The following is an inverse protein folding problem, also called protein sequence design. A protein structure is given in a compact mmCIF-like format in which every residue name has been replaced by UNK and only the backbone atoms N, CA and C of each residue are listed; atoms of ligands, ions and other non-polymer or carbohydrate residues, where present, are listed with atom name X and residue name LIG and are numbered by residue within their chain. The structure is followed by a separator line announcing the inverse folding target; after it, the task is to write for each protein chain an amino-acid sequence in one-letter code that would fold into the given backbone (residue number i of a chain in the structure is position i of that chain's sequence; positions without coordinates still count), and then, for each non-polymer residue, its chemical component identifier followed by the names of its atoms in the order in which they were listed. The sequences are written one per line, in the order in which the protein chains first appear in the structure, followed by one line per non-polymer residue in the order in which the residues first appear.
data_IF_935515755644
#
_entry.id   IF_935515755644
#
_cell.length_a   1.000
_cell.length_b   1.000
_cell.length_c   1.000
_cell.angle_alpha   90.00
_cell.angle_beta   90.00
_cell.angle_gamma   90.00
#
_symmetry.space_group_name_H-M   'P 1'
#
loop_
_entity.id
_entity.type
_entity.pdbx_description
1 polymer ?
#
# COMPACT_ATOMS: atom_id res chain seq x y z
N UNK A 1 6.61 2.36 -3.33
CA UNK A 1 6.37 0.93 -2.66
C UNK A 1 7.36 0.40 -2.11
N UNK A 2 7.40 0.11 -1.17
CA UNK A 2 7.54 -0.55 0.22
C UNK A 2 8.27 -1.55 -0.21
N UNK A 3 9.61 -2.36 0.92
CA UNK A 3 9.65 -3.67 0.75
C UNK A 3 10.15 -4.42 -0.41
N UNK A 4 10.96 -3.66 -1.66
CA UNK A 4 11.64 -3.91 -2.44
C UNK A 4 12.93 -4.21 -2.24
N UNK A 5 13.89 -5.15 -3.01
CA UNK A 5 14.97 -5.89 -2.92
C UNK A 5 16.06 -4.64 -2.41
N UNK A 6 16.40 -4.60 -1.48
CA UNK A 6 18.12 -3.73 -0.96
C UNK A 6 17.38 -2.18 -0.27
N UNK A 7 16.30 -2.29 -0.53
CA UNK A 7 15.55 -0.59 0.32
C UNK A 7 15.83 -0.85 1.91
N UNK A 8 16.10 -0.01 2.52
CA UNK A 8 16.03 0.57 3.43
C UNK A 8 15.04 1.53 4.41
N UNK A 9 14.70 1.18 5.59
CA UNK A 9 13.48 2.32 6.44
C UNK A 9 14.20 3.84 5.67
N UNK A 10 15.35 4.04 5.54
CA UNK A 10 15.36 5.82 5.67
C UNK A 10 15.16 5.55 3.90
N UNK A 11 15.71 5.15 3.09
CA UNK A 11 15.40 5.20 1.75
C UNK A 11 13.93 5.26 1.43
N UNK A 12 13.00 4.30 2.20
CA UNK A 12 11.87 4.41 2.27
C UNK A 12 11.15 6.07 2.56
N UNK A 13 11.68 6.58 3.78
CA UNK A 13 11.39 7.63 4.40
C UNK A 13 11.94 8.67 3.04
N UNK A 14 13.13 8.81 2.76
CA UNK A 14 13.24 9.57 1.73
C UNK A 14 12.35 10.24 0.22
N UNK A 15 11.26 9.18 -0.04
CA UNK A 15 10.34 8.93 -0.62
C UNK A 15 9.22 10.04 -0.51
N UNK A 16 9.25 11.23 0.08
CA UNK A 16 8.49 12.16 0.56
C UNK A 16 9.28 13.49 -0.26
N UNK A 17 11.02 13.64 0.25
CA UNK A 17 11.67 14.58 -0.56
C UNK A 17 11.70 14.33 -1.96
N UNK A 18 11.88 13.02 -2.35
CA UNK A 18 12.05 12.82 -4.06
C UNK A 18 10.94 13.68 -4.67
N UNK A 19 9.83 13.11 -3.69
CA UNK A 19 7.99 13.64 -4.25
C UNK A 19 7.81 14.96 -4.23
N UNK A 20 8.70 16.37 -3.59
CA UNK A 20 8.34 17.35 -3.40
C UNK A 20 8.91 17.98 -4.89
N UNK A 21 10.77 17.28 -4.78
CA UNK A 21 10.99 17.31 -5.97
C UNK A 21 10.85 17.15 -7.16
N UNK A 22 9.90 16.35 -7.40
CA UNK A 22 9.16 16.43 -8.51
C UNK A 22 8.34 17.36 -9.02
N UNK A 23 7.30 17.83 -8.08
CA UNK A 23 6.66 18.77 -7.73
C UNK A 23 6.97 19.81 -8.47
N UNK A 24 8.26 20.49 -7.88
CA UNK A 24 8.70 21.65 -7.93
C UNK A 24 9.33 21.79 -9.63
N UNK A 25 9.52 20.42 -9.85
CA UNK A 25 10.61 20.49 -11.31
C UNK A 25 9.59 20.52 -12.15
N UNK A 26 8.27 19.62 -12.16
CA UNK A 26 7.10 19.39 -13.60
C UNK A 26 6.25 20.65 -13.16
N UNK A 27 5.94 21.17 -12.39
CA UNK A 27 4.92 21.64 -11.54
C UNK A 27 3.55 20.43 -11.29
N UNK A 28 2.73 20.46 -10.73
CA UNK A 28 1.68 19.87 -9.86
C UNK A 28 0.67 19.68 -11.56
N UNK A 29 0.67 18.23 -11.56
CA UNK A 29 -0.41 18.14 -12.81
C UNK A 29 -1.07 16.78 -12.36
N UNK A 30 -2.66 16.65 -11.89
CA UNK A 30 -3.81 16.15 -11.63
C UNK A 30 -3.62 14.82 -12.01
N UNK A 31 -2.68 14.62 -13.42
CA UNK A 31 -2.96 12.67 -13.64
C UNK A 31 -1.58 12.22 -12.85
N UNK A 32 -0.62 13.50 -12.00
CA UNK A 32 0.30 12.62 -11.33
C UNK A 32 0.16 12.45 -9.82
N UNK A 33 -0.71 10.97 -9.62
CA UNK A 33 -1.22 10.74 -8.45
C UNK A 33 0.19 9.89 -8.03
N UNK A 34 0.66 10.70 -6.36
CA UNK A 34 1.57 10.10 -6.09
C UNK A 34 1.14 9.32 -4.43
N UNK A 35 1.38 7.81 -4.40
CA UNK A 35 1.02 6.99 -3.05
C UNK A 35 2.58 6.31 -2.77
N UNK A 36 2.61 6.03 -1.61
CA UNK A 36 3.19 4.80 -0.59
C UNK A 36 2.31 3.60 -0.30
N UNK A 37 2.65 2.33 -1.04
CA UNK A 37 2.36 1.05 -0.43
C UNK A 37 3.47 0.16 -0.19
N UNK A 38 2.87 -0.87 0.92
CA UNK A 38 3.50 -2.08 0.83
C UNK A 38 3.66 -2.73 -0.27
N UNK A 39 5.22 -3.35 -0.44
CA UNK A 39 5.07 -4.32 -1.55
C UNK A 39 4.03 -5.15 -1.43
N UNK A 40 3.26 -5.98 -2.87
CA UNK A 40 2.40 -7.36 -2.36
C UNK A 40 3.18 -7.93 -1.20
N UNK A 41 1.93 -8.62 0.21
CA UNK A 41 2.28 -9.79 0.90
C UNK A 41 3.31 -10.63 0.45
N UNK A 42 2.67 -11.61 -0.97
CA UNK A 42 3.23 -12.56 -0.96
C UNK A 42 4.54 -12.46 -2.44
N UNK A 43 5.60 -12.94 -2.46
CA UNK A 43 6.46 -13.22 -3.40
C UNK A 43 5.70 -14.55 -4.02
N UNK A 44 5.56 -14.06 -5.20
CA UNK A 44 4.47 -15.26 -6.06
C UNK A 44 5.31 -16.67 -6.56
N UNK A 45 5.01 -17.41 -6.10
CA UNK A 45 5.57 -18.83 -6.11
C UNK A 45 5.79 -19.07 -7.39
N UNK A 46 6.77 -19.38 -8.31
CA UNK A 46 7.24 -19.72 -9.07
C UNK A 46 7.92 -18.03 -9.36
N UNK A 47 7.63 -17.11 -9.47
CA UNK A 47 8.56 -15.81 -9.46
C UNK A 47 9.83 -16.19 -9.27
N UNK A 48 11.09 -15.18 -10.07
CA UNK A 48 12.49 -15.28 -9.60
C UNK A 48 12.72 -14.93 -8.31
N UNK A 49 11.85 -14.42 -8.05
CA UNK A 49 12.58 -13.63 -6.53
C UNK A 49 11.62 -14.95 -5.41
N UNK A 50 10.76 -15.64 -5.80
CA UNK A 50 10.75 -17.18 -4.82
C UNK A 50 11.31 -17.83 -4.70
N UNK A 51 11.86 -18.21 -6.30
CA UNK A 51 12.76 -19.10 -6.38
C UNK A 51 14.22 -18.90 -5.97
N UNK A 52 14.32 -17.86 -6.14
CA UNK A 52 16.66 -17.50 -5.78
C UNK A 52 15.89 -16.13 -4.30
N UNK A 53 15.18 -16.36 -3.41
CA UNK A 53 14.91 -15.13 -2.32
C UNK A 53 16.36 -14.57 -2.13
N UNK A 54 17.21 -15.29 -1.20
CA UNK A 54 18.24 -14.82 -0.87
C UNK A 54 19.39 -13.89 -1.88
N UNK A 55 18.96 -14.13 -3.44
CA UNK A 55 19.85 -13.55 -4.40
C UNK A 55 18.99 -12.01 -4.51
N UNK A 56 18.01 -12.07 -4.14
CA UNK A 56 17.18 -10.34 -4.04
C UNK A 56 17.00 -10.39 -2.91
N UNK A 57 17.29 -10.66 -1.64
CA UNK A 57 17.83 -10.14 -0.62
C UNK A 57 16.41 -10.39 0.41
N UNK A 58 15.89 -11.48 0.16
CA UNK A 58 14.40 -12.12 1.11
C UNK A 58 14.85 -13.27 1.48
N UNK A 59 14.08 -13.53 2.52
CA UNK A 59 14.02 -14.92 3.64
C UNK A 59 12.75 -15.18 3.12
N UNK A 60 12.04 -16.34 3.04
CA UNK A 60 10.97 -16.97 2.78
C UNK A 60 10.60 -17.12 4.13
N UNK A 61 9.24 -16.64 4.67
CA UNK A 61 8.38 -17.22 5.54
C UNK A 61 7.77 -18.53 5.54
N UNK A 62 6.96 -18.96 3.91
CA UNK A 62 5.96 -19.29 3.64
C UNK A 62 6.50 -20.05 2.17
N UNK A 63 6.48 -21.67 2.24
CA UNK A 63 7.10 -22.00 1.01
C UNK A 63 6.26 -23.17 0.30
N UNK A 64 5.40 -23.69 1.14
CA UNK A 64 4.02 -24.55 1.04
C UNK A 64 2.67 -24.09 1.01
N UNK A 65 1.98 -24.29 0.67
CA UNK A 65 0.33 -24.07 -0.10
C UNK A 65 -0.24 -24.02 1.47
N UNK A 66 0.41 -24.84 2.45
CA UNK A 66 -0.31 -25.26 3.91
C UNK A 66 -0.17 -23.83 4.52
N UNK A 67 1.61 -23.21 4.81
CA UNK A 67 2.20 -22.68 4.91
C UNK A 67 1.52 -20.87 4.75
N UNK A 68 1.43 -20.83 3.46
CA UNK A 68 0.74 -19.72 2.86
C UNK A 68 -0.80 -19.92 3.45
N UNK A 69 -1.57 -20.52 3.72
CA UNK A 69 -2.84 -20.42 3.88
C UNK A 69 -2.56 -20.12 4.85
N UNK A 70 -2.25 -20.80 6.63
CA UNK A 70 -1.90 -20.68 7.45
C UNK A 70 -1.60 -18.93 7.95
N UNK A 71 -0.76 -18.20 7.19
CA UNK A 71 -0.37 -16.71 6.76
C UNK A 71 -1.88 -16.13 6.94
N UNK A 72 -2.51 -16.10 5.36
CA UNK A 72 -3.35 -15.39 4.81
C UNK A 72 -4.66 -15.68 6.23
N UNK A 73 -4.88 -15.92 6.98
CA UNK A 73 -6.06 -15.46 8.24
C UNK A 73 -5.50 -15.06 9.00
N UNK A 74 -4.15 -14.27 8.78
CA UNK A 74 -3.33 -13.46 10.29
C UNK A 74 -3.63 -11.75 10.29
N UNK A 75 -4.13 -11.23 11.03
CA UNK A 75 -4.85 -9.73 10.85
C UNK A 75 -4.76 -8.88 10.29
N UNK A 76 -3.58 -8.98 9.34
CA UNK A 76 -2.96 -7.84 8.90
C UNK A 76 -1.68 -8.34 7.48
N UNK A 77 -1.63 -7.12 6.63
CA UNK A 77 -0.74 -7.06 5.72
C UNK A 77 0.64 -7.17 6.33
N UNK A 78 0.87 -7.05 7.18
CA UNK A 78 2.30 -7.26 7.95
C UNK A 78 2.58 -8.98 8.37
N UNK A 79 1.42 -9.37 8.69
CA UNK A 79 1.53 -10.60 9.50
C UNK A 79 1.48 -11.66 8.01
N UNK A 80 0.62 -11.44 7.24
CA UNK A 80 -0.11 -11.97 6.07
C UNK A 80 1.88 -12.33 5.28
N UNK A 81 2.19 -11.45 5.39
CA UNK A 81 3.61 -11.21 4.46
C UNK A 81 4.50 -12.81 4.59
N UNK A 82 4.59 -13.10 3.15
CA UNK A 82 5.52 -14.72 3.23
C UNK A 82 6.45 -14.43 3.22
N UNK A 83 7.24 -13.76 3.21
CA UNK A 83 8.81 -13.10 3.25
C UNK A 83 9.74 -11.93 4.20
N UNK A 84 10.77 -11.68 4.47
CA UNK A 84 11.42 -10.84 5.34
C UNK A 84 12.25 -10.11 4.08
N UNK A 85 12.54 -9.16 4.28
CA UNK A 85 13.48 -8.19 3.79
C UNK A 85 14.73 -8.60 5.01
N UNK A 86 16.37 -9.08 4.05
CA UNK A 86 17.67 -8.62 4.68
C UNK A 86 18.20 -7.15 5.36
N UNK A 87 17.23 -6.33 4.67
CA UNK A 87 17.85 -4.93 4.52
C UNK A 87 16.77 -4.13 5.65
N UNK A 88 16.26 -4.56 6.09
CA UNK A 88 14.49 -4.28 6.73
C UNK A 88 13.83 -5.09 7.55
N UNK A 89 13.88 -4.90 8.60
CA UNK A 89 12.62 -6.17 9.56
C UNK A 89 11.44 -5.50 9.34
N UNK A 90 10.00 -6.19 8.95
CA UNK A 90 8.69 -6.28 8.89
C UNK A 90 8.57 -4.90 9.63
N UNK A 91 8.70 -4.87 10.70
CA UNK A 91 8.40 -3.40 11.15
C UNK A 91 9.09 -2.55 11.15
N UNK A 92 9.96 -2.34 11.04
CA UNK A 92 10.97 -1.12 9.91
C UNK A 92 10.15 -1.09 8.68
N UNK A 93 9.97 -1.92 7.93
CA UNK A 93 9.00 -1.64 6.92
C UNK A 93 7.58 -1.37 7.18
N UNK A 94 6.94 -1.44 8.23
CA UNK A 94 5.65 -0.60 8.64
C UNK A 94 5.78 0.68 8.63
N UNK A 95 6.66 0.74 10.01
CA UNK A 95 6.75 2.36 10.31
C UNK A 95 7.38 3.23 9.04
N UNK A 96 7.96 2.46 8.22
CA UNK A 96 9.15 3.40 7.73
C UNK A 96 7.71 3.18 6.29
N UNK A 97 6.54 3.11 5.95
CA UNK A 97 6.06 3.12 5.01
C UNK A 97 4.74 3.87 5.55
N UNK A 98 4.31 3.70 6.73
CA UNK A 98 3.58 5.05 7.16
C UNK A 98 3.74 6.43 7.57
N UNK A 99 5.56 6.56 7.67
CA UNK A 99 6.20 7.30 7.79
C UNK A 99 5.95 8.63 6.81
N UNK A 100 6.44 7.52 5.94
CA UNK A 100 6.29 8.22 4.04
C UNK A 100 5.31 8.53 3.88
N UNK A 101 3.68 8.05 4.16
CA UNK A 101 2.37 7.79 3.56
C UNK A 101 2.06 9.26 4.52
N UNK A 102 2.44 9.71 5.78
CA UNK A 102 2.17 11.18 6.34
C UNK A 102 2.99 11.89 5.95
N UNK A 103 4.28 11.80 5.66
CA UNK A 103 4.99 12.83 4.65
C UNK A 103 4.71 13.33 3.29
N UNK A 104 3.80 11.95 2.21
CA UNK A 104 3.36 12.26 1.40
C UNK A 104 2.05 12.93 1.38
N UNK A 105 1.29 12.57 2.49
CA UNK A 105 -0.13 13.28 2.60
C UNK A 105 0.17 14.75 2.90
N UNK A 106 1.30 15.19 3.35
CA UNK A 106 1.35 16.63 3.82
C UNK A 106 1.82 17.44 2.92
N UNK A 107 2.67 16.67 1.85
CA UNK A 107 3.25 17.28 0.44
C UNK A 107 2.04 17.73 -0.38
N UNK A 108 0.94 16.85 -0.62
CA UNK A 108 0.30 17.13 -1.13
C UNK A 108 -0.41 18.11 -0.63
N UNK A 109 -0.78 18.36 0.83
CA UNK A 109 -1.29 19.45 1.20
C UNK A 109 -1.24 20.66 1.31
N UNK A 110 0.32 21.19 1.17
CA UNK A 110 1.33 22.04 1.27
C UNK A 110 1.27 22.54 -0.32
N UNK A 111 1.36 21.46 -1.41
CA UNK A 111 1.16 22.11 -3.45
C UNK A 111 -0.14 22.43 -3.38
N UNK A 112 -1.26 22.02 -2.85
CA UNK A 112 -2.79 22.19 -2.91
C UNK A 112 -3.49 20.72 -3.89
N UNK A 113 -3.05 19.71 -3.69
CA UNK A 113 -3.56 18.65 -4.28
C UNK A 113 -4.67 18.03 -3.48
N UNK A 114 -4.33 18.42 -2.12
CA UNK A 114 -5.55 17.88 -0.99
C UNK A 114 -5.96 19.18 -0.45
N UNK A 115 -7.60 19.38 -0.14
CA UNK A 115 -8.06 20.31 0.51
C UNK A 115 -7.76 19.62 2.17
N UNK A 116 -7.32 21.02 2.79
CA UNK A 116 -7.11 20.80 4.26
C UNK A 116 -7.57 19.97 5.01
N UNK A 117 -8.97 19.66 4.98
CA UNK A 117 -9.92 19.08 5.77
C UNK A 117 -9.92 17.27 5.19
N UNK A 118 -9.31 17.07 4.56
CA UNK A 118 -9.35 15.96 3.48
C UNK A 118 -7.67 15.80 3.75
N UNK A 119 -6.77 16.18 3.73
CA UNK A 119 -5.05 16.26 4.36
C UNK A 119 -5.62 15.91 5.90
N UNK A 120 -6.07 16.43 6.61
CA UNK A 120 -6.51 16.16 7.91
C UNK A 120 -7.11 14.89 8.48
N UNK A 121 -8.29 14.97 7.18
CA UNK A 121 -8.54 13.12 7.61
C UNK A 121 -7.76 12.18 7.39
N UNK A 122 -7.21 12.36 6.31
CA UNK A 122 -5.82 11.43 5.73
C UNK A 122 -5.16 11.18 6.76
N UNK A 123 -4.32 12.52 7.43
CA UNK A 123 -3.50 12.11 8.50
C UNK A 123 -3.73 11.17 9.91
N UNK A 124 -5.22 11.35 9.91
CA UNK A 124 -5.74 10.61 11.00
C UNK A 124 -5.53 9.43 10.89
N UNK A 125 -6.57 9.13 9.55
CA UNK A 125 -6.44 7.64 9.29
C UNK A 125 -5.40 6.99 9.29
N UNK A 126 -4.36 7.54 8.93
CA UNK A 126 -3.01 6.71 8.73
C UNK A 126 -2.43 6.50 10.26
N UNK A 127 -2.71 7.05 10.95
CA UNK A 127 -1.96 7.27 12.10
C UNK A 127 -3.02 6.29 12.94
N UNK A 128 -4.73 5.91 12.41
CA UNK A 128 -5.39 5.33 13.72
C UNK A 128 -4.69 3.77 12.98
N UNK A 129 -4.19 3.33 11.68
CA UNK A 129 -4.26 2.38 11.26
C UNK A 129 -2.68 2.22 11.65
N UNK A 130 -1.86 2.76 11.65
CA UNK A 130 -0.05 2.48 12.12
C UNK A 130 -0.23 1.98 13.79
N UNK A 131 -1.74 3.18 14.57
CA UNK A 131 -1.98 2.50 16.16
C UNK A 131 -2.72 0.97 16.28
N UNK A 132 -3.17 0.48 15.22
CA UNK A 132 -3.98 -0.23 14.91
C UNK A 132 -2.70 -1.69 14.88
N UNK A 133 -2.10 -1.55 14.07
CA UNK A 133 -0.91 -2.35 13.78
C UNK A 133 -0.44 -2.45 14.86
N UNK A 134 0.15 -1.70 15.70
CA UNK A 134 1.03 -1.62 17.33
C UNK A 134 0.03 -2.46 17.98
N UNK A 135 -1.63 -2.35 17.72
CA UNK A 135 -2.46 -2.97 19.05
C UNK A 135 -1.90 -4.32 18.67
N UNK A 136 -2.55 -4.88 17.29
CA UNK A 136 -2.15 -5.92 16.57
C UNK A 136 -0.80 -7.09 16.77
N UNK A 137 0.27 -6.48 17.12
CA UNK A 137 1.28 -6.61 17.49
C UNK A 137 1.25 -7.58 18.87
N UNK A 138 0.45 -6.82 20.36
CA UNK A 138 0.39 -6.48 21.18
C UNK A 138 -0.68 -7.85 21.63
N UNK A 139 -1.47 -7.84 20.87
CA UNK A 139 -2.19 -9.26 21.39
C UNK A 139 -1.48 -10.47 20.49
N UNK A 140 -0.94 -10.42 19.93
CA UNK A 140 -0.67 -11.38 19.05
C UNK A 140 1.00 -12.36 19.58
N UNK A 141 1.91 -10.96 20.00
CA UNK A 141 3.55 -11.57 20.62
C UNK A 141 3.22 -11.79 22.37
N UNK A 142 2.34 -10.39 22.62
CA UNK A 142 2.49 -10.48 24.07
C UNK A 142 1.29 -11.55 25.11
N UNK A 143 0.12 -12.05 24.08
CA UNK A 143 -0.99 -12.28 24.52
C UNK A 143 -0.77 -13.70 24.79
N UNK A 144 -0.78 -13.49 26.55
CA UNK A 144 -1.23 -14.90 27.63
C UNK A 144 -2.66 -15.20 27.84
N UNK A 145 -3.35 -15.88 27.02
CA UNK A 145 -4.70 -16.38 26.94
C UNK A 145 -5.95 -15.31 25.82
N UNK A 146 -6.85 -16.33 26.06
CA UNK A 146 -8.15 -15.29 24.35
C UNK A 146 -7.78 -14.73 23.42
N UNK A 147 -6.49 -15.51 22.80
CA UNK A 147 -5.91 -14.40 21.42
C UNK A 147 -7.12 -14.03 20.62
N UNK A 148 -8.05 -15.29 20.40
CA UNK A 148 -8.91 -15.10 19.13
C UNK A 148 -10.20 -14.48 19.79
N UNK A 149 -10.52 -14.05 21.00
CA UNK A 149 -11.56 -13.42 21.28
C UNK A 149 -10.94 -11.63 21.87
N UNK A 150 -9.63 -11.50 21.91
CA UNK A 150 -9.08 -10.02 21.76
C UNK A 150 -8.75 -9.87 19.96
N UNK A 151 -8.64 -10.80 19.44
CA UNK A 151 -8.22 -10.58 17.84
C UNK A 151 -9.49 -10.35 17.03
N UNK A 152 -10.95 -11.03 17.39
CA UNK A 152 -12.24 -10.82 17.26
C UNK A 152 -12.61 -9.51 17.35
N UNK A 153 -12.41 -8.85 19.01
CA UNK A 153 -12.97 -7.73 19.21
C UNK A 153 -12.25 -6.93 18.48
N UNK A 154 -10.88 -6.77 18.27
CA UNK A 154 -10.30 -5.69 17.30
C UNK A 154 -10.53 -5.90 15.71
N UNK A 155 -10.78 -6.71 15.46
CA UNK A 155 -11.32 -7.04 13.82
C UNK A 155 -12.68 -6.12 13.69
N UNK A 156 -13.79 -6.36 14.98
CA UNK A 156 -15.16 -6.08 14.61
C UNK A 156 -14.67 -4.27 14.74
N UNK A 157 -13.75 -4.10 15.69
CA UNK A 157 -13.38 -2.12 15.98
C UNK A 157 -12.56 -1.78 14.06
N UNK A 158 -11.81 -2.22 13.67
CA UNK A 158 -11.32 -2.28 12.91
C UNK A 158 -12.25 -2.16 11.29
N UNK A 159 -13.11 -3.03 11.42
CA UNK A 159 -13.86 -3.30 10.11
C UNK A 159 -15.11 -1.77 9.95
N UNK A 160 -15.43 -1.49 11.50
CA UNK A 160 -16.12 0.36 11.54
C UNK A 160 -15.60 1.17 11.23
N UNK A 161 -13.97 0.93 11.02
CA UNK A 161 -12.52 2.08 10.56
C UNK A 161 -12.04 2.25 9.16
N UNK A 162 -12.83 1.50 8.39
CA UNK A 162 -11.92 0.65 7.17
C UNK A 162 -12.34 1.75 6.12
N UNK A 163 -11.19 2.53 6.29
CA UNK A 163 -11.11 3.51 5.44
C UNK A 163 -9.68 3.20 4.46
N UNK A 164 -9.45 3.72 3.33
CA UNK A 164 -8.19 3.71 2.69
C UNK A 164 -7.64 4.83 3.25
N UNK A 165 -6.15 4.39 3.60
CA UNK A 165 -4.86 5.22 3.77
C UNK A 165 -3.77 5.06 2.84
N UNK A 166 -4.22 4.58 1.73
CA UNK A 166 -3.10 5.10 0.55
C UNK A 166 -3.47 5.76 -0.76
N UNK A 167 -4.84 6.29 -0.65
CA UNK A 167 -5.59 7.40 -1.61
C UNK A 167 -6.60 8.06 -1.22
N UNK A 168 -7.03 8.70 -1.81
CA UNK A 168 -8.30 9.75 -1.40
C UNK A 168 -9.37 8.66 -2.69
N UNK A 169 -10.69 8.85 -2.74
CA UNK A 169 -11.27 8.46 -4.16
C UNK A 169 -11.29 9.75 -4.86
N UNK A 170 -11.04 10.90 -4.32
CA UNK A 170 -10.99 11.87 -5.54
C UNK A 170 -9.76 11.90 -5.96
N UNK A 171 -8.43 11.53 -5.58
CA UNK A 171 -7.21 11.38 -6.47
C UNK A 171 -7.11 10.36 -7.31
N UNK A 172 -8.39 9.47 -7.55
CA UNK A 172 -8.38 8.44 -8.06
C UNK A 172 -9.75 8.09 -9.07
N UNK A 173 -10.56 9.33 -8.88
CA UNK A 173 -11.38 9.87 -10.27
C UNK A 173 -10.72 10.58 -10.96
N UNK A 174 -10.10 10.38 -12.30
CA UNK A 174 -9.75 10.04 -13.29
C UNK A 174 -11.07 11.11 -14.14
N UNK A 175 -10.76 11.90 -14.53
CA UNK A 175 -11.94 12.39 -15.33
C UNK A 175 -11.56 11.55 -16.60
N UNK A 176 -12.59 10.75 -16.68
CA UNK A 176 -12.90 10.15 -17.61
C UNK A 176 -13.58 11.19 -18.56
N UNK A 177 -12.81 12.29 -19.82
CA UNK A 177 -13.38 13.16 -20.69
C UNK A 177 -14.00 12.18 -21.72
N UNK A 178 -14.90 11.42 -21.63
CA UNK A 178 -15.64 10.65 -22.40
C UNK A 178 -16.03 11.39 -23.75
N UNK A 179 -15.32 12.08 -24.67
CA UNK A 179 -15.99 12.69 -25.78
C UNK A 179 -16.62 11.63 -26.75
N UNK A 180 -17.97 12.59 -27.29
CA UNK A 180 -18.94 11.79 -27.90
C UNK A 180 -18.09 10.48 -28.97
N UNK A 181 -16.80 11.12 -29.69
CA UNK A 181 -15.95 10.35 -30.50
C UNK A 181 -15.18 9.19 -29.76
N UNK A 182 -15.33 8.89 -28.85
CA UNK A 182 -15.00 7.78 -27.88
C UNK A 182 -15.88 6.91 -27.87
N UNK A 183 -17.13 7.35 -27.65
CA UNK A 183 -18.35 6.59 -27.61
C UNK A 183 -18.74 6.04 -29.29
N UNK A 184 -18.48 6.49 -30.00
CA UNK A 184 -18.62 6.18 -31.45
C UNK A 184 -16.93 5.22 -31.90
N UNK A 185 -16.30 5.24 -31.39
CA UNK A 185 -14.85 4.53 -31.55
C UNK A 185 -15.43 3.53 -31.01
N UNK A 186 -15.44 2.82 -29.49
CA UNK A 186 -16.07 1.82 -28.72
C UNK A 186 -17.16 1.00 -29.43
N UNK A 187 -18.13 1.85 -30.02
CA UNK A 187 -19.32 1.32 -31.03
C UNK A 187 -18.85 0.64 -32.02
N UNK A 188 -17.89 1.21 -32.94
CA UNK A 188 -17.55 0.71 -34.10
C UNK A 188 -16.82 -0.32 -33.90
N UNK A 189 -15.74 -0.61 -32.51
CA UNK A 189 -15.36 -1.62 -32.68
C UNK A 189 -15.99 -2.81 -32.06
N UNK A 190 -16.74 -2.56 -31.64
CA UNK A 190 -18.49 -3.31 -31.02
C UNK A 190 -19.07 -4.00 -31.96
N UNK A 191 -19.53 -3.44 -33.44
CA UNK A 191 -19.81 -3.82 -33.98
C UNK A 191 -18.82 -4.77 -34.99
N UNK A 192 -17.76 -4.27 -35.43
CA UNK A 192 -16.79 -4.64 -36.62
C UNK A 192 -16.05 -5.73 -36.24
N UNK A 193 -15.69 -5.86 -34.30
CA UNK A 193 -14.86 -6.53 -34.19
C UNK A 193 -13.25 -6.80 -34.84
N UNK A 194 -13.08 -5.22 -35.14
CA UNK A 194 -11.87 -5.10 -35.51
C UNK A 194 -10.55 -5.10 -34.38
N UNK A 195 -9.23 -5.11 -34.38
CA UNK A 195 -8.59 -4.82 -33.21
C UNK A 195 -8.06 -3.90 -33.18
N UNK A 196 -8.14 -3.08 -32.03
CA UNK A 196 -7.55 -1.49 -31.81
C UNK A 196 -6.18 -1.31 -32.00
N UNK A 197 -6.25 -0.77 -33.18
CA UNK A 197 -4.59 -0.04 -33.40
C UNK A 197 -4.80 1.31 -32.40
N UNK A 198 -3.53 0.92 -31.66
CA UNK A 198 -2.86 2.26 -30.56
C UNK A 198 -1.99 2.74 -31.42
#
# INVERSE_FOLDING_TARGET
MTGIPKQTAASVRETGEYVRHLYERVGYDPRLVVLTSPMAPFLDVGSIAFDNPEAYGYKLRARTFEEHRERMILPSWKHIMNYESTSMSNDEMVEATYDAALDLNRIKGEHGILDPAMAAATDRRIREAREQMRRLDEVLYEGTGRIDARLAALKEEFERLSESTVAEKSELNWAFDVKPTHAAHLAKLWLTNEPANF
#
